data_IF_511265194809
#
_entry.id   IF_511265194809
#
_cell.length_a   1.000
_cell.length_b   1.000
_cell.length_c   1.000
_cell.angle_alpha   90.00
_cell.angle_beta   90.00
_cell.angle_gamma   90.00
#
_symmetry.space_group_name_H-M   'P 1'
#
loop_
_entity.id
_entity.type
_entity.pdbx_description
1 polymer ?
#
# COMPACT_ATOMS: atom_id res chain seq x y z
N UNK A 1 -12.28 -0.69 -7.48
CA UNK A 1 -11.37 -1.12 -6.29
C UNK A 1 -11.71 -0.23 -4.91
N UNK A 2 -11.99 -1.56 -3.51
CA UNK A 2 -11.77 -1.31 -2.27
C UNK A 2 -11.28 -1.55 -1.42
N UNK A 3 -10.19 -1.73 -0.55
CA UNK A 3 -9.78 -2.07 0.52
C UNK A 3 -10.77 -3.05 1.87
N UNK A 4 -11.14 -3.93 1.59
CA UNK A 4 -11.83 -4.60 3.22
C UNK A 4 -11.06 -5.11 4.15
N UNK A 5 -11.37 -4.81 4.81
CA UNK A 5 -11.21 -5.49 6.14
C UNK A 5 -11.88 -6.75 6.67
N UNK A 6 -11.00 -8.12 6.63
CA UNK A 6 -11.68 -9.45 6.35
C UNK A 6 -11.86 -10.21 8.09
N UNK A 7 -10.63 -10.01 8.65
CA UNK A 7 -10.71 -10.39 10.35
C UNK A 7 -10.32 -9.15 11.21
N UNK A 8 -10.50 -9.10 12.26
CA UNK A 8 -9.99 -8.37 13.16
C UNK A 8 -10.47 -8.64 15.04
N UNK A 9 -10.23 -10.41 14.98
CA UNK A 9 -10.63 -11.30 15.81
C UNK A 9 -9.87 -11.85 16.66
N UNK A 10 -8.14 -11.26 16.59
CA UNK A 10 -6.94 -11.53 17.18
C UNK A 10 -5.47 -10.77 16.99
N UNK A 11 -5.61 -10.21 18.05
CA UNK A 11 -4.22 -8.62 17.60
C UNK A 11 -3.29 -9.25 17.27
N UNK A 12 -3.10 -10.26 15.85
CA UNK A 12 -1.86 -10.35 15.50
C UNK A 12 -1.76 -10.41 14.30
N UNK A 13 -2.77 -10.26 13.35
CA UNK A 13 -2.52 -9.82 12.26
C UNK A 13 -3.83 -9.66 11.75
N UNK A 14 -3.89 -8.42 11.12
CA UNK A 14 -4.70 -7.22 10.15
C UNK A 14 -5.02 -7.86 8.62
N UNK A 15 -5.93 -8.53 7.99
CA UNK A 15 -5.98 -9.40 6.86
C UNK A 15 -7.31 -7.57 5.79
N UNK A 16 -6.63 -7.35 4.59
CA UNK A 16 -7.41 -6.56 3.38
C UNK A 16 -7.14 -7.49 2.61
N UNK A 17 -8.54 -7.07 1.95
CA UNK A 17 -8.68 -7.57 0.45
C UNK A 17 -8.50 -6.56 -0.17
N UNK A 18 -8.41 -6.39 -1.49
CA UNK A 18 -8.64 -5.65 -2.40
C UNK A 18 -9.31 -5.95 -3.61
N UNK A 19 -10.73 -5.68 -2.89
CA UNK A 19 -11.63 -6.04 -4.42
C UNK A 19 -12.42 -5.02 -5.43
N UNK A 20 -12.51 -6.07 -6.08
CA UNK A 20 -13.12 -4.81 -7.37
C UNK A 20 -14.44 -5.78 -8.31
N UNK A 21 -15.73 -5.45 -7.18
CA UNK A 21 -16.81 -5.97 -7.85
C UNK A 21 -17.15 -7.29 -6.74
N UNK A 22 -16.89 -8.66 -7.65
CA UNK A 22 -17.04 -9.58 -6.77
C UNK A 22 -15.77 -10.63 -7.14
N UNK A 23 -14.69 -9.79 -7.59
CA UNK A 23 -13.35 -10.35 -7.49
C UNK A 23 -12.21 -9.71 -6.17
N UNK A 24 -11.67 -10.55 -5.37
CA UNK A 24 -10.22 -10.24 -4.88
C UNK A 24 -9.37 -10.19 -6.09
N UNK A 25 -8.65 -9.56 -5.74
CA UNK A 25 -7.39 -8.94 -6.66
C UNK A 25 -6.50 -9.16 -5.68
N UNK A 26 -6.32 -8.57 -4.62
CA UNK A 26 -5.24 -8.46 -3.67
C UNK A 26 -5.28 -8.92 -2.25
N UNK A 27 -4.31 -9.52 -2.03
CA UNK A 27 -4.65 -9.92 -0.29
C UNK A 27 -3.49 -9.22 0.89
N UNK A 28 -3.59 -8.12 1.23
CA UNK A 28 -2.83 -7.86 2.05
C UNK A 28 -2.76 -8.38 3.77
N UNK A 29 -1.46 -8.82 4.38
CA UNK A 29 -1.58 -9.40 5.65
C UNK A 29 -0.92 -8.30 6.16
N UNK A 30 -1.35 -7.69 7.63
CA UNK A 30 0.13 -6.35 7.78
C UNK A 30 -0.34 -6.96 9.66
N UNK A 31 1.26 -7.53 10.05
CA UNK A 31 1.27 -7.61 11.54
C UNK A 31 1.82 -6.83 11.82
N UNK A 32 0.98 -6.33 13.31
CA UNK A 32 1.83 -5.22 14.13
C UNK A 32 3.04 -5.36 14.89
N UNK A 33 2.44 -6.98 15.53
CA UNK A 33 4.39 -7.11 16.36
C UNK A 33 5.58 -7.04 15.49
N UNK A 34 5.46 -7.57 14.57
CA UNK A 34 6.62 -7.95 13.12
C UNK A 34 6.56 -6.63 12.75
N UNK A 35 5.95 -5.63 12.40
CA UNK A 35 5.92 -4.70 11.69
C UNK A 35 5.77 -5.17 10.58
N UNK A 36 5.48 -6.14 10.03
CA UNK A 36 4.97 -6.73 8.38
C UNK A 36 4.25 -6.70 7.92
N UNK A 37 4.41 -6.68 6.42
CA UNK A 37 3.30 -6.34 5.57
C UNK A 37 3.67 -7.62 4.63
N UNK A 38 2.43 -8.50 4.34
CA UNK A 38 2.75 -9.74 3.14
C UNK A 38 1.60 -9.07 2.12
N UNK A 39 2.11 -9.31 0.67
CA UNK A 39 1.14 -8.94 -0.43
C UNK A 39 1.09 -10.38 -0.93
N UNK A 40 -0.33 -10.58 -1.52
CA UNK A 40 -0.56 -11.85 -2.36
C UNK A 40 -1.44 -10.90 -3.16
N UNK A 41 -0.61 -11.30 -4.92
CA UNK A 41 -1.69 -11.54 -5.85
C UNK A 41 -1.48 -12.05 -6.95
N UNK A 42 -2.51 -13.08 -7.36
CA UNK A 42 -2.39 -14.19 -8.02
C UNK A 42 -1.50 -15.46 -7.30
N UNK A 43 -0.46 -15.77 -8.37
CA UNK A 43 1.06 -16.47 -7.65
C UNK A 43 2.20 -16.04 -7.15
N UNK A 44 1.79 -14.86 -6.97
CA UNK A 44 3.16 -13.47 -6.65
C UNK A 44 2.70 -13.51 -5.13
N UNK A 45 3.95 -13.58 -4.56
CA UNK A 45 3.61 -13.23 -2.93
C UNK A 45 5.18 -12.36 -2.59
N UNK A 46 4.61 -11.17 -1.81
CA UNK A 46 5.83 -10.09 -1.27
C UNK A 46 5.67 -10.60 0.27
N UNK A 47 7.06 -10.30 0.99
CA UNK A 47 7.26 -9.93 2.36
C UNK A 47 8.12 -8.49 2.50
N UNK A 48 7.45 -7.50 3.29
CA UNK A 48 8.38 -6.89 3.50
C UNK A 48 8.48 -6.81 5.04
N UNK A 49 9.35 -6.28 5.91
CA UNK A 49 9.77 -5.70 7.46
C UNK A 49 9.75 -4.08 7.12
N UNK A 50 8.93 -3.55 8.07
CA UNK A 50 8.98 -1.89 8.03
C UNK A 50 9.71 -1.36 9.05
N UNK A 51 10.67 -0.62 9.17
CA UNK A 51 11.35 0.70 9.81
C UNK A 51 11.42 1.97 9.91
N UNK A 52 11.24 2.46 11.46
CA UNK A 52 11.28 3.72 11.55
C UNK A 52 13.11 4.09 11.39
N UNK A 53 13.34 4.88 10.09
CA UNK A 53 14.76 5.41 10.44
C UNK A 53 15.27 6.91 11.28
N UNK A 54 14.13 6.91 12.34
CA UNK A 54 14.95 7.66 13.73
C UNK A 54 13.64 8.78 13.10
N UNK A 55 12.96 8.83 12.15
CA UNK A 55 12.24 10.60 11.65
C UNK A 55 10.91 9.78 11.64
N UNK A 56 9.83 9.93 12.47
CA UNK A 56 8.47 9.46 12.62
C UNK A 56 7.54 9.63 11.95
N UNK A 57 8.00 9.74 10.53
CA UNK A 57 7.44 10.40 9.59
C UNK A 57 6.98 9.83 8.39
N UNK A 58 8.67 8.10 8.16
CA UNK A 58 9.49 7.80 7.13
C UNK A 58 9.40 6.35 7.67
N UNK A 59 8.89 5.31 7.31
CA UNK A 59 9.00 4.19 6.77
C UNK A 59 9.97 3.52 5.94
N UNK A 60 10.73 2.58 5.98
CA UNK A 60 11.76 1.63 4.89
C UNK A 60 11.06 0.54 4.81
N UNK A 61 11.62 -0.35 3.94
CA UNK A 61 10.79 -1.93 3.96
C UNK A 61 12.04 -1.92 3.39
N UNK A 62 11.77 -3.13 3.84
CA UNK A 62 13.52 -4.13 4.03
C UNK A 62 12.70 -5.56 3.50
N UNK A 63 13.74 -6.35 2.70
CA UNK A 63 12.95 -7.66 2.30
C UNK A 63 13.40 -8.88 3.66
N UNK A 64 13.36 -10.45 3.05
CA UNK A 64 13.31 -10.98 4.49
C UNK A 64 15.17 -11.14 4.51
N UNK A 65 15.62 -10.63 3.55
CA UNK A 65 17.60 -10.44 3.77
C UNK A 65 17.68 -8.79 4.52
N UNK A 66 16.95 -8.02 4.95
CA UNK A 66 17.25 -6.56 5.20
C UNK A 66 17.93 -6.10 4.36
N UNK A 67 17.41 -6.60 3.75
CA UNK A 67 18.06 -5.06 2.10
C UNK A 67 16.66 -4.16 1.81
N UNK A 68 16.84 -3.24 1.82
CA UNK A 68 16.13 -1.93 1.84
C UNK A 68 15.70 -2.03 0.16
N UNK A 69 14.53 -2.03 0.71
CA UNK A 69 13.81 -2.24 -0.98
C UNK A 69 13.54 -0.49 -1.53
N UNK A 70 12.61 0.13 -0.49
CA UNK A 70 11.99 0.93 -0.72
C UNK A 70 11.87 1.98 0.29
N UNK A 71 11.08 3.12 0.24
CA UNK A 71 10.73 4.10 1.44
C UNK A 71 9.28 4.44 1.20
N UNK A 72 8.77 4.84 2.66
CA UNK A 72 7.49 5.14 2.47
C UNK A 72 7.56 6.95 3.35
N UNK A 73 7.22 8.03 2.94
CA UNK A 73 7.07 9.02 3.58
C UNK A 73 5.47 9.94 3.47
N UNK A 74 5.66 10.42 4.65
CA UNK A 74 4.00 10.90 5.22
C UNK A 74 3.85 12.47 5.09
N UNK A 75 3.31 13.17 4.99
CA UNK A 75 3.08 14.59 5.44
C UNK A 75 1.57 14.67 5.86
N UNK A 76 1.88 14.89 7.22
CA UNK A 76 0.72 15.05 8.43
C UNK A 76 -0.24 16.25 8.09
N UNK A 77 0.38 17.00 7.37
CA UNK A 77 -0.62 18.38 7.24
C UNK A 77 -1.33 18.21 6.24
N UNK A 78 -1.55 17.25 4.97
CA UNK A 78 -2.49 17.27 4.07
C UNK A 78 -2.74 15.95 3.94
N UNK A 79 -2.41 14.90 4.65
CA UNK A 79 -2.60 13.47 4.23
C UNK A 79 -2.00 13.20 3.32
N UNK A 80 -0.90 13.97 2.82
CA UNK A 80 -0.30 13.54 1.86
C UNK A 80 1.02 13.03 1.33
N UNK A 81 1.96 12.00 0.57
CA UNK A 81 3.00 11.62 0.78
C UNK A 81 3.38 10.90 -0.61
N UNK A 82 4.37 10.22 -0.14
CA UNK A 82 5.45 9.28 -1.39
C UNK A 82 5.98 8.15 -1.23
N UNK A 83 5.66 7.09 -2.05
CA UNK A 83 5.97 5.84 -1.95
C UNK A 83 7.54 5.45 -2.86
N UNK A 84 9.14 4.82 -2.65
CA UNK A 84 9.15 4.77 -3.49
C UNK A 84 9.89 3.82 -3.08
N UNK A 85 9.63 2.54 -4.32
CA UNK A 85 9.97 1.11 -4.24
C UNK A 85 10.34 0.62 -5.58
N UNK A 86 10.96 -0.52 -5.49
CA UNK A 86 11.96 -0.79 -7.19
C UNK A 86 12.35 0.07 -7.97
N UNK A 87 12.83 1.33 -7.62
CA UNK A 87 13.27 2.79 -8.38
C UNK A 87 12.03 3.38 -9.05
N UNK A 88 11.01 2.71 -8.47
CA UNK A 88 9.55 3.86 -8.95
C UNK A 88 9.01 4.83 -7.81
N UNK A 89 8.84 5.70 -8.19
CA UNK A 89 7.84 6.45 -7.39
C UNK A 89 6.68 6.68 -7.52
N UNK A 90 5.84 7.16 -6.28
CA UNK A 90 4.55 7.39 -6.18
C UNK A 90 3.88 8.14 -5.30
N UNK A 91 2.84 8.98 -5.82
CA UNK A 91 2.75 10.15 -5.07
C UNK A 91 1.29 9.63 -4.48
N UNK A 92 1.00 10.05 -3.09
CA UNK A 92 -0.18 9.64 -2.71
C UNK A 92 -0.88 10.61 -2.07
N UNK A 93 -2.57 10.61 -2.09
CA UNK A 93 -3.15 11.58 -1.38
C UNK A 93 -4.26 10.72 -0.47
N UNK A 94 -4.76 11.14 0.58
CA UNK A 94 -5.72 10.32 1.66
C UNK A 94 -6.35 11.11 1.85
N UNK A 95 -8.05 10.83 1.09
CA UNK A 95 -9.25 12.19 1.31
C UNK A 95 -9.76 11.16 2.75
N UNK A 96 -9.59 12.18 3.67
CA UNK A 96 -10.44 11.92 5.15
C UNK A 96 -11.70 12.28 5.54
N UNK A 97 -12.62 11.71 4.63
CA UNK A 97 -14.54 11.99 4.51
C UNK A 97 -14.73 10.98 4.98
N UNK A 98 -16.52 10.77 5.16
CA UNK A 98 -17.30 9.75 5.66
C UNK A 98 -17.06 8.87 4.77
N UNK A 99 -16.33 8.44 3.38
CA UNK A 99 -15.89 7.22 2.85
C UNK A 99 -14.29 7.60 2.41
N UNK A 100 -13.29 6.88 3.34
CA UNK A 100 -11.90 7.44 3.08
C UNK A 100 -11.75 7.03 1.60
N UNK A 101 -10.85 7.53 1.07
CA UNK A 101 -10.04 7.48 -0.43
C UNK A 101 -8.81 7.61 -0.33
N UNK A 102 -8.33 6.53 -0.72
CA UNK A 102 -6.86 6.74 -1.37
C UNK A 102 -6.51 6.83 -2.96
N UNK A 103 -5.77 8.03 -3.37
CA UNK A 103 -5.57 8.09 -4.28
C UNK A 103 -4.32 8.30 -4.57
N UNK A 104 -3.51 7.64 -5.91
CA UNK A 104 -2.36 7.65 -6.26
C UNK A 104 -2.10 7.79 -7.79
N UNK A 105 -1.00 8.52 -7.63
CA UNK A 105 -0.56 9.07 -8.90
C UNK A 105 0.85 8.12 -9.17
N UNK A 106 1.33 8.30 -10.39
CA UNK A 106 3.20 7.87 -10.58
C UNK A 106 3.17 9.43 -10.61
N UNK A 107 5.09 9.89 -9.91
CA UNK A 107 5.41 11.08 -9.61
C UNK A 107 5.73 11.49 -11.23
N UNK A 108 5.05 12.70 -11.24
CA UNK A 108 5.39 13.71 -12.37
C UNK A 108 3.78 13.40 -13.43
N UNK A 109 2.94 12.71 -12.76
CA UNK A 109 1.73 12.01 -13.71
C UNK A 109 0.58 12.86 -13.16
N UNK A 110 -0.15 13.50 -13.72
CA UNK A 110 -1.33 14.31 -13.59
C UNK A 110 -2.01 13.17 -13.36
N UNK A 111 -2.49 12.59 -13.98
CA UNK A 111 -3.91 11.10 -14.23
C UNK A 111 -3.58 10.18 -12.93
N UNK A 112 -4.77 10.16 -12.15
CA UNK A 112 -4.69 9.23 -10.95
C UNK A 112 -4.19 7.85 -11.36
N UNK A 113 -3.21 7.31 -11.30
CA UNK A 113 -3.27 5.25 -11.70
C UNK A 113 -3.85 4.58 -10.73
N UNK A 114 -4.31 4.92 -9.52
CA UNK A 114 -5.42 4.42 -8.74
C UNK A 114 -6.22 5.06 -7.89
N UNK A 115 -7.63 4.61 -7.90
CA UNK A 115 -8.76 4.81 -6.67
C UNK A 115 -9.37 4.08 -5.84
N UNK A 116 -8.85 4.31 -4.47
CA UNK A 116 -9.48 2.99 -4.11
C UNK A 116 -10.31 3.75 -2.82
N UNK A 117 -11.28 3.49 -2.21
CA UNK A 117 -11.83 3.23 -1.13
C UNK A 117 -11.33 2.38 -0.01
N UNK A 118 -10.68 3.30 1.15
CA UNK A 118 -10.38 2.16 2.26
C UNK A 118 -10.99 2.50 3.69
N UNK A 119 -10.53 1.26 4.52
CA UNK A 119 -11.45 1.78 5.91
C UNK A 119 -10.99 2.69 6.68
N UNK A 120 -11.90 2.72 7.82
CA UNK A 120 -11.69 4.03 8.49
C UNK A 120 -10.73 4.15 9.25
N UNK A 121 -10.59 2.62 9.75
CA UNK A 121 -9.46 2.45 10.94
C UNK A 121 -8.09 3.23 10.49
N UNK A 122 -7.39 2.86 9.03
CA UNK A 122 -6.20 2.82 8.91
C UNK A 122 -6.06 4.72 9.00
N UNK A 123 -7.24 5.99 8.75
CA UNK A 123 -6.86 6.86 8.68
C UNK A 123 -6.65 8.25 9.96
N UNK A 124 -7.17 7.02 10.99
CA UNK A 124 -6.81 7.78 12.44
C UNK A 124 -5.20 7.37 12.70
N UNK A 125 -5.00 8.69 13.45
CA UNK A 125 -3.09 8.57 13.62
C UNK A 125 -2.30 6.74 14.37
N UNK A 126 -3.35 5.80 14.68
CA UNK A 126 -2.22 4.92 15.08
C UNK A 126 -1.76 3.90 14.85
N UNK A 127 -2.11 4.20 12.97
CA UNK A 127 -1.82 3.12 11.71
C UNK A 127 -0.85 3.70 10.68
N UNK A 128 0.44 4.16 11.37
CA UNK A 128 1.43 4.96 9.70
C UNK A 128 1.54 3.49 9.31
N UNK A 129 2.06 2.44 9.96
CA UNK A 129 2.83 1.33 9.01
C UNK A 129 1.71 0.46 8.54
N UNK A 130 0.21 0.39 8.75
CA UNK A 130 -0.62 -0.19 8.28
C UNK A 130 -1.14 1.09 6.93
N UNK A 131 -1.07 2.15 7.41
CA UNK A 131 -1.25 2.68 5.75
C UNK A 131 -0.54 2.49 5.12
N UNK A 132 1.17 2.43 5.43
CA UNK A 132 2.56 2.16 4.29
C UNK A 132 1.90 1.22 3.81
N UNK A 133 1.55 -0.05 4.31
CA UNK A 133 1.54 -1.36 3.81
C UNK A 133 -0.34 -1.24 2.53
N UNK A 134 -1.13 -0.23 3.11
CA UNK A 134 -2.01 -0.34 2.02
C UNK A 134 -1.52 0.44 0.86
N UNK A 135 -1.02 1.59 1.12
CA UNK A 135 -0.49 2.05 0.30
C UNK A 135 0.91 1.43 -0.98
N UNK A 136 1.56 0.70 -0.08
CA UNK A 136 2.38 -0.75 -1.26
C UNK A 136 1.51 -1.10 -1.84
N UNK A 137 0.41 -1.87 -1.20
CA UNK A 137 -0.28 -2.92 -1.86
C UNK A 137 -0.96 -2.28 -2.87
N UNK A 138 -1.61 -0.98 -2.92
CA UNK A 138 -2.03 -0.76 -4.63
C UNK A 138 -1.29 -0.17 -5.55
N UNK A 139 0.41 0.52 -5.18
CA UNK A 139 0.91 1.05 -6.13
C UNK A 139 1.73 -0.92 -6.47
N UNK A 140 1.85 -1.80 -5.71
CA UNK A 140 2.61 -2.88 -6.36
C UNK A 140 1.27 -3.27 -7.52
N UNK A 141 0.18 -3.36 -7.13
CA UNK A 141 -0.89 -4.25 -7.85
C UNK A 141 -1.36 -3.23 -8.90
N UNK A 142 -0.94 -2.15 -9.32
CA UNK A 142 -1.14 -0.69 -10.24
C UNK A 142 -0.19 -1.29 -11.23
N UNK A 143 0.92 -1.26 -10.31
CA UNK A 143 2.08 -0.91 -11.42
C UNK A 143 2.45 -2.57 -12.29
N UNK A 144 2.12 -3.43 -11.38
CA UNK A 144 2.33 -4.97 -12.02
C UNK A 144 1.09 -4.94 -13.82
N UNK A 145 0.18 -4.11 -12.92
CA UNK A 145 -0.56 -4.19 -14.24
C UNK A 145 -0.42 -3.66 -15.23
N UNK A 146 0.11 -2.54 -15.16
CA UNK A 146 0.84 -1.76 -16.17
C UNK A 146 2.29 -2.26 -17.08
N UNK A 147 3.07 -3.04 -16.18
CA UNK A 147 3.53 -4.22 -16.85
C UNK A 147 3.16 -4.92 -17.60
N UNK A 148 1.80 -5.55 -17.93
CA UNK A 148 1.46 -6.80 -18.52
C UNK A 148 0.78 -6.27 -19.83
N UNK A 149 0.31 -4.97 -19.78
CA UNK A 149 -0.17 -4.48 -20.31
C UNK A 149 0.67 -3.67 -21.60
N UNK A 150 1.80 -3.20 -21.31
CA UNK A 150 2.93 -3.30 -22.09
C UNK A 150 3.56 -4.51 -22.98
N UNK A 151 3.29 -6.01 -22.26
CA UNK A 151 4.52 -6.82 -23.15
C UNK A 151 2.75 -7.40 -24.06
N UNK A 152 1.16 -7.22 -23.96
CA UNK A 152 0.40 -7.74 -24.92
C UNK A 152 -0.02 -6.46 -26.21
N UNK A 153 0.57 -5.28 -26.41
CA UNK A 153 1.07 -4.48 -27.12
C UNK A 153 1.99 -4.73 -27.82
N UNK A 154 3.16 -5.83 -27.83
CA UNK A 154 4.22 -5.86 -28.58
C UNK A 154 3.67 -7.22 -29.62
N UNK A 155 2.98 -7.58 -29.81
CA UNK A 155 2.83 -9.01 -30.55
C UNK A 155 1.90 -8.28 -31.62
#
# INVERSE_FOLDING_TARGET
MKWTLISNVTADIKEYHLVNDESVLAVMKYSPEQQSVRISYKEERLVFFMETNGYSNRIVFKNVYGVEQGKFAHHNHNNTGRLEINKQVFDYNIVDNNQPKLIVHQHNKQEPLAVCQIPASPTRHASFFEQAGIVLGICWFTNIHTFQKTKDLSL
#
